data_IF_622694358472
#
_entry.id   IF_622694358472
#
_cell.length_a   1.000
_cell.length_b   1.000
_cell.length_c   1.000
_cell.angle_alpha   90.00
_cell.angle_beta   90.00
_cell.angle_gamma   90.00
#
_symmetry.space_group_name_H-M   'P 1'
#
loop_
_entity.id
_entity.type
_entity.pdbx_description
1 polymer ?
#
# COMPACT_ATOMS: atom_id res chain seq x y z
N UNK A 1 -22.29 -4.71 -40.47
CA UNK A 1 -21.34 -5.38 -40.10
C UNK A 1 -20.04 -4.65 -40.37
N UNK A 2 -20.02 -3.49 -39.60
CA UNK A 2 -19.13 -2.19 -39.17
C UNK A 2 -17.98 -3.42 -38.61
N UNK A 3 -16.68 -3.33 -39.16
CA UNK A 3 -15.78 -4.24 -39.30
C UNK A 3 -14.49 -3.35 -37.81
N UNK A 4 -15.02 -3.95 -36.65
CA UNK A 4 -14.28 -2.88 -35.52
C UNK A 4 -12.84 -3.63 -35.81
N UNK A 5 -12.16 -1.90 -36.50
CA UNK A 5 -10.39 -2.52 -36.76
C UNK A 5 -9.49 -2.96 -35.83
N UNK A 6 -9.05 -4.36 -36.34
CA UNK A 6 -8.22 -5.28 -35.58
C UNK A 6 -7.55 -4.87 -34.32
N UNK A 7 -7.59 -3.44 -34.02
CA UNK A 7 -6.60 -2.87 -32.67
C UNK A 7 -7.73 -2.87 -31.75
N UNK A 8 -8.73 -2.27 -32.24
CA UNK A 8 -9.84 -1.94 -31.17
C UNK A 8 -10.46 -3.40 -30.17
N UNK A 9 -10.55 -4.48 -31.12
CA UNK A 9 -10.55 -5.91 -30.44
C UNK A 9 -9.33 -6.61 -29.57
N UNK A 10 -8.06 -6.19 -30.13
CA UNK A 10 -6.91 -6.57 -29.43
C UNK A 10 -7.23 -5.46 -28.24
N UNK A 11 -7.32 -4.11 -27.93
CA UNK A 11 -7.69 -3.24 -27.24
C UNK A 11 -8.35 -3.75 -26.16
N UNK A 12 -9.49 -4.25 -26.18
CA UNK A 12 -10.43 -4.84 -25.60
C UNK A 12 -10.27 -5.91 -24.71
N UNK A 13 -9.58 -6.85 -25.74
CA UNK A 13 -9.14 -8.65 -25.16
C UNK A 13 -8.05 -7.99 -23.96
N UNK A 14 -7.18 -7.32 -24.79
CA UNK A 14 -5.93 -6.74 -23.68
C UNK A 14 -6.43 -5.96 -22.37
N UNK A 15 -7.39 -5.43 -22.06
CA UNK A 15 -7.94 -4.59 -21.55
C UNK A 15 -8.59 -5.59 -20.61
N UNK A 16 -9.71 -6.50 -20.92
CA UNK A 16 -10.84 -8.05 -20.07
C UNK A 16 -9.16 -8.86 -19.50
N UNK A 17 -8.36 -8.93 -20.22
CA UNK A 17 -7.12 -9.73 -19.50
C UNK A 17 -6.67 -9.32 -18.34
N UNK A 18 -6.10 -8.24 -18.18
CA UNK A 18 -5.24 -7.24 -17.36
C UNK A 18 -6.46 -7.33 -15.77
N UNK A 19 -7.49 -6.68 -16.71
CA UNK A 19 -8.49 -6.40 -15.10
C UNK A 19 -8.98 -8.06 -14.90
N UNK A 20 -9.16 -9.00 -15.42
CA UNK A 20 -8.75 -10.30 -14.68
C UNK A 20 -7.76 -10.35 -13.94
N UNK A 21 -6.86 -10.60 -14.39
CA UNK A 21 -5.53 -10.69 -13.42
C UNK A 21 -5.42 -9.66 -12.20
N UNK A 22 -5.96 -8.50 -12.27
CA UNK A 22 -6.00 -7.90 -11.09
C UNK A 22 -7.47 -8.10 -10.23
N UNK A 23 -8.32 -8.35 -10.73
CA UNK A 23 -9.03 -9.15 -10.00
C UNK A 23 -8.78 -10.18 -9.68
N UNK A 24 -8.22 -11.08 -9.99
CA UNK A 24 -7.74 -12.32 -8.99
C UNK A 24 -6.16 -11.84 -8.48
N UNK A 25 -5.33 -11.10 -8.67
CA UNK A 25 -4.71 -10.50 -7.61
C UNK A 25 -5.55 -9.94 -6.06
N UNK A 26 -6.64 -8.90 -6.29
CA UNK A 26 -7.14 -8.58 -5.44
C UNK A 26 -7.98 -9.53 -4.76
N UNK A 27 -8.39 -10.81 -5.40
CA UNK A 27 -8.99 -11.47 -4.06
C UNK A 27 -8.12 -12.19 -3.49
N UNK A 28 -6.84 -12.52 -3.75
CA UNK A 28 -5.90 -13.10 -3.30
C UNK A 28 -5.64 -12.29 -1.83
N UNK A 29 -5.41 -11.15 -2.17
CA UNK A 29 -5.03 -9.74 -1.37
C UNK A 29 -6.05 -9.84 -0.36
N UNK A 30 -7.35 -10.28 -0.54
CA UNK A 30 -8.40 -10.45 0.21
C UNK A 30 -8.31 -11.38 1.37
N UNK A 31 -8.32 -12.71 0.45
CA UNK A 31 -8.40 -13.75 1.23
C UNK A 31 -6.83 -13.81 1.72
N UNK A 32 -6.09 -13.55 2.06
CA UNK A 32 -4.45 -12.87 2.48
C UNK A 32 -4.56 -11.89 4.15
N UNK A 33 -5.43 -10.75 3.66
CA UNK A 33 -5.98 -9.90 4.97
C UNK A 33 -6.96 -10.60 5.57
N UNK A 34 -7.92 -11.13 5.08
CA UNK A 34 -8.84 -11.48 5.98
C UNK A 34 -8.15 -13.03 6.85
N UNK A 35 -7.24 -13.69 6.31
CA UNK A 35 -6.53 -15.00 6.84
C UNK A 35 -5.67 -13.94 7.89
N UNK A 36 -5.18 -12.94 8.01
CA UNK A 36 -4.72 -12.33 8.55
C UNK A 36 -4.84 -11.99 10.05
N UNK A 37 -6.44 -11.57 9.67
CA UNK A 37 -7.06 -10.93 10.71
C UNK A 37 -7.92 -12.16 11.71
N UNK A 38 -8.32 -13.43 10.93
CA UNK A 38 -8.69 -14.15 11.82
C UNK A 38 -7.59 -15.21 12.29
N UNK A 39 -6.57 -15.66 12.08
CA UNK A 39 -5.96 -16.94 12.15
C UNK A 39 -4.85 -16.69 13.36
N UNK A 40 -5.25 -16.53 14.71
CA UNK A 40 -4.72 -16.72 15.57
C UNK A 40 -3.23 -17.87 15.69
N UNK A 41 -3.39 -18.56 14.71
CA UNK A 41 -2.68 -19.64 14.34
C UNK A 41 -1.31 -18.60 13.48
N UNK A 42 -1.67 -17.83 13.04
CA UNK A 42 -0.16 -16.77 12.02
C UNK A 42 0.28 -16.17 13.04
N UNK A 43 -0.31 -15.52 14.50
CA UNK A 43 0.26 -14.98 15.55
C UNK A 43 1.69 -15.92 15.94
N UNK A 44 0.80 -17.31 15.88
CA UNK A 44 1.75 -18.25 16.39
C UNK A 44 2.92 -18.96 15.65
N UNK A 45 2.69 -19.25 14.39
CA UNK A 45 3.61 -19.63 13.23
C UNK A 45 4.75 -19.01 13.34
N UNK A 46 4.77 -17.41 12.94
CA UNK A 46 5.56 -16.35 12.94
C UNK A 46 6.30 -16.50 13.63
N UNK A 47 6.05 -16.82 15.00
CA UNK A 47 7.05 -16.79 16.58
C UNK A 47 7.63 -18.04 16.42
N UNK A 48 7.29 -19.28 15.74
CA UNK A 48 7.99 -20.30 15.92
C UNK A 48 8.86 -20.81 14.50
N UNK A 49 8.90 -19.98 13.53
CA UNK A 49 9.60 -20.52 12.02
C UNK A 49 10.55 -19.44 11.52
N UNK A 50 10.17 -18.33 11.76
CA UNK A 50 11.19 -16.81 12.40
C UNK A 50 11.81 -16.68 13.57
N UNK A 51 13.16 -16.23 13.92
CA UNK A 51 13.37 -16.75 15.72
C UNK A 51 13.10 -15.23 15.99
N UNK A 52 12.07 -14.99 16.23
CA UNK A 52 11.62 -13.73 16.33
C UNK A 52 10.08 -13.44 16.35
N UNK A 53 9.77 -12.94 17.64
CA UNK A 53 8.40 -12.77 17.72
C UNK A 53 7.96 -10.93 16.81
N UNK A 54 8.17 -11.09 15.56
CA UNK A 54 8.83 -10.12 14.36
C UNK A 54 7.50 -9.31 14.11
N UNK A 55 5.65 -9.96 14.45
CA UNK A 55 4.86 -9.53 14.26
C UNK A 55 4.15 -9.75 14.97
N UNK A 56 3.68 -9.20 16.77
CA UNK A 56 2.99 -9.04 17.48
C UNK A 56 1.54 -8.92 16.89
N UNK A 57 0.29 -9.28 17.56
CA UNK A 57 -0.66 -9.30 16.87
C UNK A 57 -1.21 -8.08 16.43
N UNK A 58 -1.12 -6.85 16.28
CA UNK A 58 -1.63 -5.42 16.34
C UNK A 58 -1.51 -4.78 15.56
N UNK A 59 0.09 -4.14 14.92
CA UNK A 59 0.56 -3.96 13.78
C UNK A 59 -0.04 -4.97 12.56
N UNK A 60 -0.02 -5.94 12.83
CA UNK A 60 -0.08 -7.40 11.67
C UNK A 60 -1.80 -7.30 11.57
N UNK A 61 -2.24 -6.64 12.55
CA UNK A 61 -4.03 -6.45 12.00
C UNK A 61 -4.26 -4.78 11.22
N UNK A 62 -3.27 -3.90 11.35
CA UNK A 62 -3.72 -2.79 10.59
C UNK A 62 -3.03 -2.90 9.46
N UNK A 63 -1.90 -4.09 9.32
CA UNK A 63 -1.61 -4.12 8.09
C UNK A 63 -2.68 -5.40 7.16
N UNK A 64 -3.26 -6.20 7.92
CA UNK A 64 -4.03 -6.55 7.32
C UNK A 64 -5.49 -6.23 6.86
N UNK A 65 -6.14 -5.22 8.15
CA UNK A 65 -7.01 -4.04 7.80
C UNK A 65 -6.73 -3.43 6.33
N UNK A 66 -5.70 -2.72 6.11
CA UNK A 66 -5.01 -2.23 4.76
C UNK A 66 -5.42 -3.03 3.77
N UNK A 67 -4.65 -3.90 4.09
CA UNK A 67 -4.59 -4.97 2.84
C UNK A 67 -6.10 -5.12 2.06
N UNK A 68 -7.42 -5.57 2.95
CA UNK A 68 -8.30 -5.89 2.57
C UNK A 68 -9.13 -4.87 2.17
N UNK A 69 -8.56 -3.40 2.65
CA UNK A 69 -9.21 -1.94 1.67
C UNK A 69 -8.99 -1.91 0.77
N UNK A 70 -7.10 -1.79 0.38
CA UNK A 70 -7.18 -2.18 -1.26
C UNK A 70 -7.46 -3.25 -1.71
N UNK A 71 -7.54 -4.10 -1.16
CA UNK A 71 -7.82 -5.57 -1.70
C UNK A 71 -9.52 -5.04 -2.62
N UNK A 72 -10.44 -4.74 -1.62
CA UNK A 72 -11.70 -4.50 -2.05
C UNK A 72 -11.85 -3.05 -3.37
N UNK A 73 -11.13 -2.48 -3.19
CA UNK A 73 -11.10 -1.09 -3.80
C UNK A 73 -10.61 -1.34 -5.15
N UNK A 74 -9.83 -2.81 -5.42
CA UNK A 74 -9.05 -3.29 -6.45
C UNK A 74 -9.86 -3.49 -7.40
N UNK A 75 -10.48 -5.10 -6.75
CA UNK A 75 -11.96 -5.83 -6.61
C UNK A 75 -12.78 -4.94 -7.59
N UNK A 76 -13.58 -3.96 -7.24
CA UNK A 76 -14.22 -3.14 -7.86
C UNK A 76 -13.83 -2.30 -8.87
N UNK A 77 -12.94 -2.18 -8.85
CA UNK A 77 -12.51 -1.03 -9.92
C UNK A 77 -12.19 -1.91 -10.66
N UNK A 78 -11.28 -3.38 -10.90
CA UNK A 78 -10.86 -4.27 -11.71
C UNK A 78 -12.57 -5.01 -12.79
N UNK A 79 -13.19 -4.90 -11.41
CA UNK A 79 -14.87 -5.56 -12.27
C UNK A 79 -15.84 -4.53 -13.31
N UNK A 80 -15.30 -2.83 -12.65
CA UNK A 80 -16.03 -1.84 -13.53
C UNK A 80 -15.39 -2.27 -15.16
N UNK A 81 -13.86 -2.18 -14.71
CA UNK A 81 -13.06 -2.61 -16.27
C UNK A 81 -13.66 -3.66 -17.31
N UNK A 82 -13.69 -5.02 -16.31
CA UNK A 82 -14.46 -5.84 -17.09
C UNK A 82 -15.81 -6.50 -17.28
N UNK A 83 -16.87 -5.77 -16.90
CA UNK A 83 -18.33 -5.43 -16.98
C UNK A 83 -18.17 -4.19 -18.46
N UNK A 84 -17.13 -3.12 -18.02
CA UNK A 84 -17.30 -1.95 -19.23
C UNK A 84 -16.79 -2.87 -20.54
N UNK A 85 -15.97 -3.72 -20.42
CA UNK A 85 -15.01 -4.45 -21.88
C UNK A 85 -16.40 -5.90 -22.22
N UNK A 86 -16.59 -6.18 -21.28
CA UNK A 86 -17.59 -7.61 -22.01
C UNK A 86 -18.73 -7.52 -22.58
N UNK A 87 -19.44 -6.67 -21.35
CA UNK A 87 -21.09 -5.59 -21.85
C UNK A 87 -21.05 -4.75 -22.46
N UNK A 88 -20.00 -4.32 -23.10
CA UNK A 88 -19.35 -3.06 -23.79
C UNK A 88 -20.62 -1.21 -23.51
N UNK A 89 -20.54 -1.51 -22.15
CA UNK A 89 -21.12 -0.65 -21.58
C UNK A 89 -20.32 0.83 -21.30
N UNK A 90 -20.78 1.66 -21.98
CA UNK A 90 -20.18 2.69 -22.05
C UNK A 90 -19.69 3.15 -20.72
N UNK A 91 -20.74 3.50 -19.33
CA UNK A 91 -21.52 3.57 -18.33
C UNK A 91 -20.16 3.08 -17.19
N UNK A 92 -19.81 1.74 -17.34
CA UNK A 92 -18.52 1.28 -16.69
C UNK A 92 -17.07 1.88 -17.04
N UNK A 93 -16.88 1.67 -18.42
CA UNK A 93 -15.88 2.21 -19.08
C UNK A 93 -15.53 3.58 -18.76
N UNK A 94 -16.67 4.46 -18.47
CA UNK A 94 -16.47 5.84 -17.95
C UNK A 94 -16.51 6.03 -16.49
N UNK A 95 -16.60 5.20 -15.93
CA UNK A 95 -16.65 4.85 -14.14
C UNK A 95 -15.02 4.43 -13.86
N UNK A 96 -14.78 3.79 -14.84
CA UNK A 96 -13.27 2.86 -14.77
C UNK A 96 -12.61 3.74 -14.89
N UNK A 97 -12.53 5.03 -16.45
CA UNK A 97 -11.65 5.63 -16.68
C UNK A 97 -11.61 6.71 -15.93
N UNK A 98 -12.71 6.87 -15.03
CA UNK A 98 -12.62 8.31 -14.08
C UNK A 98 -12.07 8.29 -13.12
N UNK A 99 -12.06 7.27 -12.29
CA UNK A 99 -11.45 6.62 -11.10
C UNK A 99 -9.92 6.73 -11.47
N UNK A 100 -9.73 5.52 -12.26
CA UNK A 100 -8.10 5.75 -13.02
C UNK A 100 -7.15 7.04 -12.92
N UNK A 101 -8.26 7.89 -13.87
CA UNK A 101 -7.95 9.69 -13.78
C UNK A 101 -7.67 10.27 -12.26
N UNK A 102 -8.72 9.97 -11.26
CA UNK A 102 -8.33 10.23 -9.48
C UNK A 102 -7.16 9.99 -9.18
N UNK A 103 -7.24 8.11 -9.41
CA UNK A 103 -5.53 7.60 -9.01
C UNK A 103 -4.61 8.92 -9.71
N UNK A 104 -4.31 8.54 -10.99
CA UNK A 104 -2.95 9.27 -11.39
C UNK A 104 -2.94 10.64 -10.98
N UNK A 105 -4.00 11.70 -10.51
CA UNK A 105 -3.95 12.92 -10.29
C UNK A 105 -3.39 12.71 -8.48
N UNK A 106 -4.02 11.45 -8.03
CA UNK A 106 -3.54 11.94 -6.56
C UNK A 106 -2.18 10.97 -6.25
N UNK A 107 -1.36 10.48 -7.12
CA UNK A 107 -0.07 9.91 -7.64
C UNK A 107 0.95 10.82 -7.65
N UNK A 108 0.59 12.12 -8.68
CA UNK A 108 1.56 12.91 -9.02
C UNK A 108 1.38 13.81 -8.02
N UNK A 109 0.22 14.08 -7.67
CA UNK A 109 0.34 15.30 -6.24
C UNK A 109 1.10 14.35 -5.11
N UNK A 110 0.71 13.37 -4.97
CA UNK A 110 2.12 12.94 -3.64
C UNK A 110 3.18 12.85 -3.92
N UNK A 111 3.51 12.56 -5.47
CA UNK A 111 5.27 12.35 -5.96
C UNK A 111 5.80 13.78 -5.62
N UNK A 112 5.17 14.68 -6.04
CA UNK A 112 5.49 15.68 -6.15
C UNK A 112 5.38 16.56 -5.29
N UNK A 113 4.70 16.53 -4.11
CA UNK A 113 4.79 17.22 -2.61
C UNK A 113 5.73 16.58 -1.91
N UNK A 114 6.26 15.08 -2.11
CA UNK A 114 7.49 14.52 -1.65
C UNK A 114 8.64 15.04 -1.75
N UNK A 115 8.38 15.40 -3.42
CA UNK A 115 9.86 15.88 -4.15
C UNK A 115 10.52 17.16 -3.33
N UNK A 116 9.30 18.20 -3.67
CA UNK A 116 9.22 19.82 -3.54
C UNK A 116 9.20 19.70 -2.21
N UNK A 117 9.09 19.21 -0.85
CA UNK A 117 9.17 19.73 0.11
C UNK A 117 9.63 18.69 0.92
N UNK A 118 10.61 17.75 0.69
CA UNK A 118 11.27 16.96 0.80
C UNK A 118 11.69 17.16 2.94
N UNK A 119 12.41 18.44 3.03
CA UNK A 119 12.67 18.69 4.32
C UNK A 119 11.34 17.98 5.18
N UNK A 120 10.33 19.22 4.80
CA UNK A 120 8.66 19.15 5.56
C UNK A 120 7.97 17.96 5.44
N UNK A 121 8.52 16.79 4.35
CA UNK A 121 8.02 15.70 4.68
C UNK A 121 8.83 14.96 5.39
N UNK A 122 10.00 15.39 5.68
CA UNK A 122 10.91 14.29 6.79
C UNK A 122 10.14 14.59 7.91
N UNK A 123 10.08 16.31 8.45
CA UNK A 123 9.35 16.51 10.17
C UNK A 123 8.32 16.02 9.85
N UNK A 124 7.09 15.83 8.79
CA UNK A 124 6.03 14.89 8.80
C UNK A 124 6.13 13.36 9.77
N UNK A 125 6.98 12.72 8.72
CA UNK A 125 7.49 11.40 8.97
C UNK A 125 7.98 11.33 10.56
N UNK A 126 8.84 12.58 10.85
CA UNK A 126 9.25 12.04 12.04
C UNK A 126 8.08 12.46 13.10
N UNK A 127 7.36 13.52 12.77
CA UNK A 127 6.17 13.92 13.86
C UNK A 127 5.39 12.57 14.02
N UNK A 128 4.91 11.82 12.71
CA UNK A 128 4.18 10.59 12.53
C UNK A 128 5.11 9.50 13.48
N UNK A 129 5.98 9.10 13.69
CA UNK A 129 6.45 8.33 14.11
C UNK A 129 6.83 8.83 15.62
N UNK A 130 7.32 10.19 15.82
CA UNK A 130 6.75 10.61 17.71
C UNK A 130 5.38 10.04 18.34
N UNK A 131 4.03 10.49 17.34
CA UNK A 131 2.94 10.20 17.91
C UNK A 131 2.80 8.89 17.95
N UNK A 132 3.07 8.30 16.79
CA UNK A 132 3.20 6.69 17.13
C UNK A 132 3.28 6.55 18.45
N UNK A 133 4.74 6.61 18.47
CA UNK A 133 5.65 6.19 19.55
C UNK A 133 4.28 6.46 20.97
N UNK A 134 4.05 7.63 20.79
CA UNK A 134 3.57 8.05 22.52
C UNK A 134 2.21 7.50 22.47
N UNK A 135 1.44 7.35 21.51
CA UNK A 135 0.26 6.73 21.52
C UNK A 135 0.56 5.20 22.08
N UNK A 136 0.90 4.54 21.31
CA UNK A 136 1.61 3.27 21.74
C UNK A 136 1.86 3.10 23.45
N UNK A 137 2.67 3.84 23.92
CA UNK A 137 3.44 3.87 25.00
C UNK A 137 2.28 4.23 26.28
N UNK A 138 1.56 5.56 26.19
CA UNK A 138 0.79 5.93 26.77
C UNK A 138 -0.41 5.17 27.56
N UNK A 139 -1.07 4.68 26.14
CA UNK A 139 -1.92 4.19 26.55
C UNK A 139 -1.73 2.91 26.63
N UNK A 140 -0.84 2.75 27.09
CA UNK A 140 -0.22 1.15 27.70
C UNK A 140 -0.79 0.00 26.52
N UNK A 141 -1.08 0.52 25.28
CA UNK A 141 -1.20 -0.65 24.62
C UNK A 141 0.00 -1.87 24.72
N UNK A 142 -0.21 -2.62 25.53
CA UNK A 142 0.83 -4.03 25.18
C UNK A 142 0.79 -4.44 23.60
N UNK A 143 -0.03 -4.73 23.05
CA UNK A 143 -0.09 -5.24 22.30
C UNK A 143 0.50 -4.24 20.66
N UNK A 144 0.92 -2.89 20.99
CA UNK A 144 1.31 -2.13 19.61
C UNK A 144 2.78 -1.81 20.26
N UNK A 145 2.98 -1.92 20.90
CA UNK A 145 4.60 -2.00 21.82
C UNK A 145 5.58 -2.66 21.05
N UNK A 146 5.50 -3.91 20.25
CA UNK A 146 6.51 -4.49 19.70
C UNK A 146 6.81 -4.14 18.43
N UNK A 147 5.80 -2.71 17.44
CA UNK A 147 6.31 -2.47 16.65
C UNK A 147 6.98 -1.72 16.57
N UNK A 148 7.19 -1.21 17.72
CA UNK A 148 8.46 0.17 17.90
C UNK A 148 9.84 -0.82 18.35
N UNK A 149 9.55 -1.70 18.74
CA UNK A 149 10.53 -2.81 19.43
C UNK A 149 11.07 -3.62 18.05
N UNK A 150 10.17 -4.18 17.12
CA UNK A 150 10.73 -4.17 15.68
C UNK A 150 11.52 -3.44 15.03
N UNK A 151 11.28 -2.33 14.88
CA UNK A 151 12.26 -0.83 14.21
C UNK A 151 13.25 -0.76 15.17
N UNK A 152 12.89 -0.73 16.50
CA UNK A 152 14.13 -0.97 17.17
C UNK A 152 15.40 -1.81 16.70
N UNK A 153 14.66 -3.27 17.02
CA UNK A 153 15.86 -4.39 16.85
C UNK A 153 16.42 -3.99 15.31
N UNK A 154 15.51 -4.16 14.06
CA UNK A 154 15.71 -3.82 12.77
C UNK A 154 16.67 -3.20 12.40
N UNK A 155 16.41 -1.44 12.89
CA UNK A 155 17.08 -0.62 12.55
C UNK A 155 18.78 0.04 13.60
N UNK A 156 18.43 -1.23 14.61
CA UNK A 156 19.24 -1.09 15.64
C UNK A 156 19.40 0.35 16.27
N UNK A 157 18.28 1.19 17.05
CA UNK A 157 18.02 1.89 17.29
C UNK A 157 17.20 1.61 18.69
N UNK A 158 17.14 3.27 19.33
CA UNK A 158 16.06 3.26 20.68
C UNK A 158 15.54 4.04 21.00
N UNK A 159 14.42 4.30 21.06
CA UNK A 159 13.18 5.39 20.86
C UNK A 159 13.34 6.46 19.68
N UNK A 160 12.50 7.70 19.88
CA UNK A 160 12.42 8.37 18.88
C UNK A 160 13.77 9.17 18.31
N UNK A 161 14.48 9.96 19.62
CA UNK A 161 15.75 10.83 19.17
C UNK A 161 16.82 9.68 19.49
N UNK A 162 16.68 9.25 21.02
CA UNK A 162 17.60 8.60 21.64
C UNK A 162 16.82 7.72 23.09
N UNK A 163 17.16 6.71 23.81
CA UNK A 163 16.79 5.66 25.06
C UNK A 163 16.38 6.86 25.89
N UNK A 164 16.66 8.11 26.09
CA UNK A 164 16.39 9.02 26.73
C UNK A 164 14.65 9.66 27.07
N UNK A 165 13.84 8.98 25.81
CA UNK A 165 12.75 8.94 25.45
C UNK A 165 11.87 8.08 26.08
N UNK A 166 12.41 6.99 26.47
CA UNK A 166 11.84 5.90 27.48
C UNK A 166 11.19 6.54 29.12
N UNK A 167 12.98 7.03 29.46
CA UNK A 167 12.79 7.65 30.90
C UNK A 167 12.13 8.70 30.61
N UNK A 168 12.01 9.75 30.01
CA UNK A 168 11.09 11.17 30.07
C UNK A 168 9.80 10.79 30.94
N UNK A 169 9.22 9.32 30.08
CA UNK A 169 7.75 9.17 29.83
C UNK A 169 7.51 7.96 31.06
N UNK A 170 8.37 7.82 31.89
CA UNK A 170 8.53 6.76 32.64
C UNK A 170 8.13 5.62 32.25
N UNK A 171 8.49 4.73 30.96
CA UNK A 171 8.36 3.89 30.23
C UNK A 171 9.44 2.94 30.58
N UNK A 172 9.23 1.90 30.41
CA UNK A 172 10.80 0.88 30.59
C UNK A 172 11.11 0.67 29.53
N UNK A 173 12.69 0.83 29.58
CA UNK A 173 13.03 0.72 27.95
C UNK A 173 12.90 -0.80 27.44
N UNK A 174 12.81 -1.48 26.10
CA UNK A 174 12.81 -2.79 25.59
C UNK A 174 13.61 -3.76 25.14
N UNK A 175 13.43 -4.60 25.32
CA UNK A 175 15.11 -6.15 25.28
C UNK A 175 15.75 -5.62 24.12
N UNK A 176 14.50 -4.56 23.33
CA UNK A 176 14.84 -4.80 21.62
C UNK A 176 15.89 -3.57 21.45
N UNK A 177 15.79 -2.38 22.18
CA UNK A 177 17.13 -1.83 22.40
C UNK A 177 18.38 -2.29 22.50
N UNK A 178 18.53 -3.31 23.14
CA UNK A 178 20.18 -4.05 23.54
C UNK A 178 20.47 -5.01 22.69
N UNK A 179 22.16 -4.71 22.43
CA UNK A 179 22.25 -5.21 21.21
C UNK A 179 22.49 -6.53 21.62
N UNK A 180 22.03 -7.64 20.72
CA UNK A 180 21.91 -9.17 20.54
C UNK A 180 20.90 -9.64 21.88
N UNK A 181 19.81 -8.70 22.07
CA UNK A 181 18.56 -8.73 22.55
C UNK A 181 19.00 -9.44 24.02
N UNK A 182 20.19 -8.88 24.55
CA UNK A 182 20.12 -9.36 26.08
C UNK A 182 20.83 -7.48 27.00
N UNK A 183 19.95 -7.64 28.07
CA UNK A 183 20.10 -6.56 29.04
C UNK A 183 21.58 -6.37 29.73
N UNK A 184 22.39 -7.30 29.23
CA UNK A 184 23.72 -7.18 30.12
C UNK A 184 24.30 -6.71 29.00
N UNK A 185 24.00 -5.82 27.66
CA UNK A 185 24.93 -5.36 26.50
C UNK A 185 24.80 -3.86 26.60
N UNK A 186 24.85 -3.30 25.76
CA UNK A 186 25.36 -2.33 25.57
C UNK A 186 24.30 -1.61 25.03
N UNK A 187 22.97 -0.55 25.07
CA UNK A 187 21.76 -0.38 24.34
C UNK A 187 22.60 0.66 22.98
N UNK A 188 21.23 0.66 22.13
CA UNK A 188 21.87 1.70 20.62
C UNK A 188 21.53 2.94 21.00
N UNK A 189 22.53 3.26 21.08
CA UNK A 189 22.63 5.14 21.16
C UNK A 189 21.78 6.05 20.23
N UNK A 190 21.48 5.35 18.99
CA UNK A 190 20.82 6.41 17.92
C UNK A 190 19.56 5.94 18.18
N UNK A 191 18.17 7.47 17.42
CA UNK A 191 17.23 7.90 17.53
C UNK A 191 16.35 7.07 16.28
N UNK A 192 15.64 5.78 16.37
CA UNK A 192 14.56 5.31 15.24
C UNK A 192 14.22 6.55 14.64
N UNK A 193 13.60 7.73 14.97
CA UNK A 193 13.37 8.62 14.18
C UNK A 193 13.93 8.60 12.37
N UNK A 194 15.26 9.21 12.77
CA UNK A 194 16.39 9.48 11.82
C UNK A 194 16.54 8.42 11.02
N UNK A 195 16.79 7.10 11.45
CA UNK A 195 17.59 6.16 11.12
C UNK A 195 16.55 5.88 10.18
N UNK A 196 15.19 5.21 10.30
CA UNK A 196 14.33 5.40 9.68
C UNK A 196 14.04 5.70 8.50
N UNK A 197 14.14 7.26 8.64
CA UNK A 197 13.74 8.18 7.48
C UNK A 197 14.53 8.05 6.41
N UNK A 198 15.81 8.18 7.01
CA UNK A 198 17.16 8.14 6.23
C UNK A 198 16.91 7.47 5.18
N UNK A 199 17.08 5.28 6.03
CA UNK A 199 16.48 4.67 5.74
C UNK A 199 15.09 4.56 4.08
N UNK A 200 14.07 5.13 4.42
CA UNK A 200 12.90 5.66 3.55
C UNK A 200 13.41 6.26 2.45
N UNK A 201 14.56 7.01 2.39
CA UNK A 201 14.97 8.34 1.54
C UNK A 201 15.74 7.40 0.46
N UNK A 202 16.39 6.02 1.35
CA UNK A 202 17.20 5.25 0.35
C UNK A 202 16.22 4.39 -0.56
N UNK A 203 15.29 4.33 -0.14
CA UNK A 203 14.28 3.25 -0.90
C UNK A 203 13.55 3.71 -1.80
N UNK A 204 13.40 5.46 -1.46
CA UNK A 204 12.60 6.05 -3.18
C UNK A 204 13.04 5.96 -4.08
N UNK A 205 13.95 5.35 -4.76
CA UNK A 205 14.50 5.05 -5.91
C UNK A 205 13.12 3.99 -6.63
N UNK A 206 13.65 2.75 -5.54
CA UNK A 206 12.13 1.82 -5.97
C UNK A 206 11.05 1.86 -5.97
N UNK A 207 10.53 2.91 -4.63
CA UNK A 207 9.30 3.05 -4.47
C UNK A 207 9.10 4.22 -5.82
N UNK A 208 9.56 4.84 -6.32
CA UNK A 208 9.68 5.89 -7.55
C UNK A 208 9.43 5.01 -8.45
N UNK A 209 10.04 3.83 -8.73
CA UNK A 209 9.88 2.80 -10.11
C UNK A 209 8.43 1.77 -10.11
N UNK A 210 8.05 1.47 -8.66
CA UNK A 210 7.17 0.61 -8.40
C UNK A 210 5.48 2.19 -8.88
N UNK A 211 5.48 2.70 -8.51
CA UNK A 211 4.71 3.80 -8.67
C UNK A 211 4.78 4.49 -10.81
N UNK A 212 5.79 4.60 -10.97
CA UNK A 212 6.46 4.96 -12.53
C UNK A 212 5.20 3.59 -13.16
N UNK A 213 5.45 2.39 -12.72
CA UNK A 213 5.11 1.28 -13.47
C UNK A 213 3.51 1.17 -13.45
N UNK A 214 2.46 1.60 -12.33
CA UNK A 214 1.20 1.88 -11.38
C UNK A 214 0.88 3.00 -12.62
N UNK A 215 1.45 3.60 -12.94
CA UNK A 215 1.03 5.08 -13.71
C UNK A 215 1.06 4.88 -15.26
N UNK A 216 1.84 4.07 -15.54
CA UNK A 216 1.70 3.63 -17.13
C UNK A 216 0.16 3.23 -17.68
N UNK A 217 0.21 1.86 -16.63
CA UNK A 217 -0.55 0.78 -16.51
C UNK A 217 -2.37 1.58 -16.20
N UNK A 218 -2.31 2.87 -16.11
CA UNK A 218 -3.02 3.59 -15.57
C UNK A 218 -3.92 4.21 -16.84
N UNK A 219 -2.64 4.95 -17.24
CA UNK A 219 -2.69 5.68 -18.51
C UNK A 219 -2.91 4.62 -19.61
N UNK A 220 -2.67 3.66 -20.07
CA UNK A 220 -3.02 2.60 -20.74
C UNK A 220 -4.28 1.70 -20.28
N UNK A 221 -4.99 2.36 -19.66
CA UNK A 221 -6.59 1.76 -18.90
C UNK A 221 -7.47 2.67 -19.16
N UNK A 222 -6.94 4.00 -19.19
CA UNK A 222 -8.05 4.91 -19.67
C UNK A 222 -7.93 5.56 -21.09
N UNK A 223 -6.79 5.38 -21.93
CA UNK A 223 -6.88 5.40 -23.13
C UNK A 223 -7.67 4.62 -24.11
N UNK A 224 -7.49 3.00 -23.43
CA UNK A 224 -8.00 1.46 -23.97
C UNK A 224 -9.76 2.08 -23.60
N UNK A 225 -9.91 2.51 -22.51
CA UNK A 225 -11.46 2.39 -21.83
C UNK A 225 -12.20 3.74 -22.97
N UNK A 226 -11.74 4.84 -23.42
CA UNK A 226 -12.10 5.86 -23.61
C UNK A 226 -12.48 5.73 -25.40
N UNK A 227 -10.79 4.81 -25.92
CA UNK A 227 -10.57 4.05 -27.22
C UNK A 227 -11.98 3.12 -27.57
N UNK A 228 -12.55 2.52 -26.47
CA UNK A 228 -13.51 0.93 -26.86
C UNK A 228 -14.64 1.91 -26.57
N UNK A 229 -15.04 3.02 -25.48
CA UNK A 229 -16.21 3.26 -25.34
C UNK A 229 -16.83 4.61 -26.67
N UNK A 230 -15.78 4.91 -27.48
CA UNK A 230 -16.12 5.82 -28.77
C UNK A 230 -16.38 4.70 -29.99
N UNK A 231 -15.69 3.37 -29.78
CA UNK A 231 -15.91 2.38 -30.57
C UNK A 231 -17.16 2.01 -30.51
N UNK A 232 -17.71 1.78 -29.87
CA UNK A 232 -18.86 1.47 -29.47
C UNK A 232 -19.85 2.08 -29.79
N UNK A 233 -20.31 3.72 -29.14
CA UNK A 233 -21.21 4.36 -29.76
C UNK A 233 -21.14 4.63 -30.95
N UNK A 234 -19.80 4.50 -31.73
CA UNK A 234 -20.00 4.50 -33.19
C UNK A 234 -20.67 3.00 -34.00
N UNK A 235 -19.97 2.36 -33.39
CA UNK A 235 -21.54 1.20 -33.50
C UNK A 235 -23.02 1.10 -33.61
N UNK A 236 -23.34 1.80 -32.28
CA UNK A 236 -24.81 1.98 -31.91
C UNK A 236 -25.51 2.96 -32.66
N UNK A 237 -24.48 4.22 -33.58
CA UNK A 237 -25.48 4.79 -34.54
C UNK A 237 -25.31 4.45 -35.62
N UNK A 238 -24.58 3.44 -36.04
CA UNK A 238 -24.26 2.93 -37.55
C UNK A 238 -25.07 1.93 -37.39
N UNK A 239 -26.09 1.18 -36.29
CA UNK A 239 -27.33 -0.15 -36.43
C UNK A 239 -28.30 0.89 -36.58
N UNK A 240 -28.69 2.28 -35.76
CA UNK A 240 -30.08 2.62 -36.17
C UNK A 240 -30.34 3.89 -37.47
N UNK A 241 -28.91 3.91 -38.05
CA UNK A 241 -29.16 4.74 -39.63
C UNK A 241 -29.00 4.08 -40.65
N UNK A 242 -29.27 2.19 -40.66
CA UNK A 242 -29.51 1.66 -41.75
C UNK A 242 -30.98 0.74 -41.77
#
# INVERSE_FOLDING_TARGET
MVHLSCSIRCTRIILFILNILFLIFGFTLLGFGIYVQVSKKFDIALSEHINTKIIGGSALKWVGIIMIIVAVFTILLSAFGCLGAVFKNRVFLYLYAAILSLLIITELATFIITLTYRVRTRDSYYSAFRELFIEIYSNNHTDLKYVIEDIEREFRCCGINNVTDYYKHNYTVPVACYQDQDFDKSIFDQGCANVVIQWLWKQFPIIGSVLGSILLIEIFGIISSIALSTAISHSSYSEIYK
#
